data_IF_271231365999
#
_entry.id   IF_271231365999
#
_cell.length_a   1.000
_cell.length_b   1.000
_cell.length_c   1.000
_cell.angle_alpha   90.00
_cell.angle_beta   90.00
_cell.angle_gamma   90.00
#
_symmetry.space_group_name_H-M   'P 1'
#
loop_
_entity.id
_entity.type
_entity.pdbx_description
1 polymer ?
#
# COMPACT_ATOMS: atom_id res chain seq x y z
N UNK A 1 -0.35 -5.82 -2.10
CA UNK A 1 -0.31 -7.43 -2.77
C UNK A 1 -2.08 -7.83 -2.57
N UNK A 2 -2.36 -8.99 -3.23
CA UNK A 2 -4.01 -9.43 -3.71
C UNK A 2 -4.38 -10.98 -3.49
N UNK A 3 -5.35 -11.56 -3.40
CA UNK A 3 -5.64 -12.98 -3.90
C UNK A 3 -6.38 -13.29 -4.71
N UNK A 4 -6.15 -13.94 -5.41
CA UNK A 4 -6.22 -15.18 -6.60
C UNK A 4 -7.80 -16.55 -6.13
N UNK A 5 -8.81 -16.32 -7.09
CA UNK A 5 -9.68 -17.12 -6.65
C UNK A 5 -9.20 -18.35 -5.77
N UNK A 6 -8.09 -19.42 -6.39
CA UNK A 6 -7.41 -20.15 -5.80
C UNK A 6 -6.13 -19.98 -4.49
N UNK A 7 -6.82 -18.34 -3.91
CA UNK A 7 -5.92 -18.12 -3.05
C UNK A 7 -4.33 -18.00 -3.08
N UNK A 8 -3.77 -17.91 -4.27
CA UNK A 8 -2.14 -17.41 -4.21
C UNK A 8 -1.97 -16.07 -4.13
N UNK A 9 -0.88 -15.40 -3.71
CA UNK A 9 -0.57 -14.27 -3.48
C UNK A 9 0.45 -13.23 -4.56
N UNK A 10 -0.49 -12.56 -5.19
CA UNK A 10 -0.26 -11.86 -6.51
C UNK A 10 0.46 -10.02 -5.89
N UNK A 11 1.28 -9.63 -6.99
CA UNK A 11 1.52 -8.31 -7.01
C UNK A 11 0.41 -7.53 -7.99
N UNK A 12 -0.24 -6.77 -7.88
CA UNK A 12 -1.10 -5.85 -9.06
C UNK A 12 -1.88 -4.38 -7.64
N UNK A 13 -2.46 -3.70 -8.33
CA UNK A 13 -2.85 -2.62 -8.06
C UNK A 13 -3.89 -2.60 -8.27
N UNK A 14 -4.50 -2.70 -9.62
CA UNK A 14 -6.22 -2.53 -9.19
C UNK A 14 -6.62 -4.00 -8.98
N UNK A 15 -7.68 -4.10 -8.61
CA UNK A 15 -8.72 -5.28 -8.27
C UNK A 15 -9.24 -5.82 -9.78
N UNK A 16 -8.84 -5.24 -10.47
CA UNK A 16 -9.25 -5.89 -12.11
C UNK A 16 -8.33 -5.64 -13.17
N UNK A 17 -8.34 -6.55 -13.95
CA UNK A 17 -7.56 -6.60 -15.08
C UNK A 17 -7.48 -4.91 -16.48
N UNK A 18 -8.47 -4.47 -16.03
CA UNK A 18 -8.96 -3.35 -17.13
C UNK A 18 -8.26 -2.21 -17.90
N UNK A 19 -7.09 -1.67 -16.69
CA UNK A 19 -6.47 -0.86 -16.86
C UNK A 19 -5.33 -1.52 -17.45
N UNK A 20 -4.86 -2.43 -17.08
CA UNK A 20 -3.59 -2.75 -17.61
C UNK A 20 -3.34 -4.09 -18.61
N UNK A 21 -4.77 -4.88 -18.60
CA UNK A 21 -5.03 -5.84 -19.48
C UNK A 21 -6.22 -5.52 -20.74
N UNK A 22 -6.79 -4.31 -20.57
CA UNK A 22 -7.96 -4.24 -21.20
C UNK A 22 -9.34 -4.91 -21.11
N UNK A 23 -9.40 -5.88 -19.78
CA UNK A 23 -10.26 -6.74 -19.34
C UNK A 23 -10.89 -6.86 -18.55
N UNK A 24 -12.24 -6.53 -18.70
CA UNK A 24 -13.25 -6.27 -17.36
C UNK A 24 -13.62 -7.61 -16.66
N UNK A 25 -12.35 -8.24 -15.87
CA UNK A 25 -12.68 -9.10 -14.88
C UNK A 25 -12.26 -8.75 -13.39
N UNK A 26 -12.38 -8.83 -12.68
CA UNK A 26 -11.61 -8.63 -11.24
C UNK A 26 -10.56 -10.22 -11.13
N UNK A 27 -9.62 -9.56 -10.55
CA UNK A 27 -8.56 -10.01 -10.46
C UNK A 27 -9.04 -11.70 -9.30
N UNK A 28 -9.76 -12.10 -8.03
CA UNK A 28 -10.08 -12.70 -7.47
C UNK A 28 -11.35 -13.82 -7.99
N UNK A 29 -12.03 -13.22 -8.99
CA UNK A 29 -12.30 -14.11 -9.52
C UNK A 29 -11.70 -15.49 -10.90
N UNK A 30 -10.77 -14.95 -10.97
CA UNK A 30 -9.59 -15.86 -11.87
C UNK A 30 -8.69 -16.72 -10.70
N UNK A 31 -8.04 -17.70 -11.00
CA UNK A 31 -7.20 -18.49 -10.30
C UNK A 31 -5.56 -17.80 -11.31
N UNK A 32 -4.66 -18.60 -10.59
CA UNK A 32 -3.51 -17.81 -11.11
C UNK A 32 -2.52 -18.25 -12.39
N UNK A 33 -3.76 -19.44 -12.67
CA UNK A 33 -3.13 -20.27 -13.80
C UNK A 33 -4.30 -19.09 -14.89
N UNK A 34 -5.11 -19.04 -14.94
CA UNK A 34 -6.14 -18.20 -15.73
C UNK A 34 -5.56 -16.66 -16.54
N UNK A 35 -5.21 -15.84 -14.78
CA UNK A 35 -5.05 -14.70 -14.49
C UNK A 35 -3.64 -14.41 -15.74
N UNK A 36 -2.26 -15.66 -15.70
CA UNK A 36 -1.12 -15.91 -16.48
C UNK A 36 -1.25 -15.79 -17.79
N UNK A 37 -2.36 -16.16 -18.44
CA UNK A 37 -2.72 -16.04 -19.76
C UNK A 37 -3.04 -13.99 -20.27
N UNK A 38 -3.08 -13.54 -19.52
CA UNK A 38 -3.28 -11.95 -19.74
C UNK A 38 -2.01 -11.06 -19.90
N UNK A 39 -1.86 -10.40 -20.81
CA UNK A 39 -0.44 -9.75 -20.90
C UNK A 39 -0.62 -8.66 -20.07
N UNK A 40 0.34 -8.10 -19.62
CA UNK A 40 0.17 -6.50 -19.13
C UNK A 40 1.03 -5.42 -20.20
N UNK A 41 -0.33 -4.38 -20.82
CA UNK A 41 0.12 -3.65 -21.72
C UNK A 41 0.61 -3.74 -22.97
N UNK A 42 0.17 -4.92 -23.27
CA UNK A 42 0.86 -5.68 -24.71
C UNK A 42 1.72 -6.01 -24.50
N UNK A 43 2.56 -5.81 -23.15
CA UNK A 43 4.13 -6.66 -23.54
C UNK A 43 4.09 -8.18 -23.06
N UNK A 44 5.13 -9.11 -22.50
CA UNK A 44 5.25 -10.54 -22.41
C UNK A 44 5.16 -10.81 -21.51
N UNK A 45 4.90 -9.36 -20.45
CA UNK A 45 4.74 -9.39 -19.00
C UNK A 45 3.78 -10.09 -18.34
N UNK A 46 3.79 -10.55 -17.34
CA UNK A 46 2.54 -11.25 -16.47
C UNK A 46 2.47 -10.59 -14.75
N UNK A 47 1.35 -10.21 -14.54
CA UNK A 47 1.20 -10.40 -13.31
C UNK A 47 2.09 -11.70 -12.32
N UNK A 48 3.01 -10.97 -11.28
CA UNK A 48 4.27 -12.44 -10.81
C UNK A 48 2.98 -12.53 -9.48
N UNK A 49 3.42 -13.77 -8.72
CA UNK A 49 3.30 -14.06 -7.63
C UNK A 49 4.60 -13.27 -6.84
N UNK A 50 3.90 -13.13 -5.42
CA UNK A 50 4.52 -12.26 -4.28
C UNK A 50 5.84 -12.98 -3.99
N UNK A 51 5.33 -14.26 -4.04
CA UNK A 51 7.19 -15.37 -3.55
C UNK A 51 7.76 -14.66 -5.03
N UNK A 52 7.78 -14.72 -5.97
CA UNK A 52 8.59 -14.48 -7.24
C UNK A 52 9.05 -12.94 -7.12
N UNK A 53 8.57 -12.38 -6.78
CA UNK A 53 8.73 -10.55 -6.22
C UNK A 53 10.22 -10.45 -5.25
N UNK A 54 9.77 -11.47 -4.24
CA UNK A 54 10.56 -11.89 -3.04
C UNK A 54 11.83 -11.88 -3.46
N UNK A 55 11.88 -13.38 -4.54
CA UNK A 55 13.21 -13.86 -4.86
C UNK A 55 13.95 -12.94 -5.85
N UNK A 56 13.39 -12.12 -6.33
CA UNK A 56 14.05 -11.40 -7.27
C UNK A 56 14.56 -10.13 -6.62
N UNK A 57 14.18 -9.68 -6.09
CA UNK A 57 14.74 -8.28 -5.12
C UNK A 57 15.61 -9.42 -3.98
N UNK A 58 15.21 -10.26 -3.87
CA UNK A 58 16.09 -10.86 -2.62
C UNK A 58 17.31 -9.94 -1.51
N UNK A 59 16.64 -9.07 -0.65
CA UNK A 59 17.37 -8.47 0.20
C UNK A 59 17.62 -7.18 -0.14
N UNK A 60 18.24 -7.00 -1.78
CA UNK A 60 18.64 -5.95 -2.55
C UNK A 60 18.16 -4.56 -2.09
N UNK A 61 16.85 -4.06 -1.67
CA UNK A 61 16.04 -3.35 -1.65
C UNK A 61 15.16 -3.37 -0.30
N UNK A 62 14.66 -2.50 0.60
CA UNK A 62 13.61 -2.37 1.44
C UNK A 62 12.30 -2.64 0.34
N UNK A 63 11.20 -3.22 1.69
CA UNK A 63 10.06 -3.19 0.75
C UNK A 63 8.66 -2.68 1.18
N UNK A 64 7.70 -2.33 0.52
CA UNK A 64 7.04 -1.57 1.44
C UNK A 64 5.79 -2.39 0.49
N UNK A 65 4.90 -3.20 1.39
CA UNK A 65 4.09 -4.27 1.14
C UNK A 65 2.79 -3.82 0.87
N UNK A 66 2.00 -3.31 0.00
CA UNK A 66 0.40 -2.77 0.86
C UNK A 66 -0.51 -4.00 0.20
N UNK A 67 -0.76 -4.26 1.73
CA UNK A 67 -2.27 -5.64 1.85
C UNK A 67 -3.46 -4.98 1.36
N UNK A 68 -3.83 -5.35 -0.05
CA UNK A 68 -5.12 -4.89 -0.50
C UNK A 68 -6.65 -5.95 0.08
N UNK A 69 -7.07 -5.42 1.29
CA UNK A 69 -8.07 -6.64 2.27
C UNK A 69 -9.50 -5.81 1.76
N UNK A 70 -9.80 -6.68 0.46
CA UNK A 70 -10.97 -6.92 -0.20
C UNK A 70 -12.38 -7.16 0.35
N UNK A 71 -11.89 -8.46 0.87
CA UNK A 71 -12.85 -9.45 1.47
C UNK A 71 -12.86 -9.77 2.86
N UNK A 72 -14.00 -9.75 3.48
CA UNK A 72 -13.68 -9.96 5.65
C UNK A 72 -13.38 -11.22 5.80
N UNK A 73 -12.20 -11.08 6.08
CA UNK A 73 -11.25 -12.67 6.51
C UNK A 73 -10.27 -12.37 6.52
N UNK A 74 -8.79 -13.49 7.29
CA UNK A 74 -7.74 -12.68 7.24
C UNK A 74 -6.75 -14.02 6.35
N UNK A 75 -7.53 -14.08 5.30
CA UNK A 75 -6.81 -15.27 4.39
C UNK A 75 -5.38 -14.50 3.74
N UNK A 76 -5.44 -13.31 3.33
CA UNK A 76 -4.22 -11.93 3.02
C UNK A 76 -3.13 -12.26 3.82
N UNK A 77 -3.70 -11.69 4.72
CA UNK A 77 -2.15 -11.34 5.72
C UNK A 77 -1.95 -12.77 6.17
N UNK A 78 -2.57 -13.91 6.61
CA UNK A 78 -2.02 -15.01 6.93
C UNK A 78 -1.07 -15.46 5.82
N UNK A 79 -1.17 -15.66 4.48
CA UNK A 79 -0.56 -16.14 3.44
C UNK A 79 0.47 -14.91 2.69
N UNK A 80 -0.21 -13.92 2.93
CA UNK A 80 1.22 -12.80 2.39
C UNK A 80 2.25 -12.87 3.70
N UNK A 81 1.89 -12.85 5.29
CA UNK A 81 2.68 -13.20 6.28
C UNK A 81 3.53 -14.56 6.28
N UNK A 82 3.05 -15.36 5.69
CA UNK A 82 3.79 -16.80 5.50
C UNK A 82 5.19 -16.66 4.31
N UNK A 83 4.77 -16.14 3.20
CA UNK A 83 5.64 -15.52 2.76
C UNK A 83 7.02 -14.58 2.77
N UNK A 84 6.33 -13.59 4.14
CA UNK A 84 7.29 -12.42 4.16
C UNK A 84 8.33 -13.10 5.65
N UNK A 85 7.67 -14.12 6.04
CA UNK A 85 8.24 -14.96 7.46
C UNK A 85 9.87 -15.20 7.03
N UNK A 86 9.36 -15.97 5.52
CA UNK A 86 10.90 -16.70 5.00
C UNK A 86 11.51 -15.88 4.17
N UNK A 87 11.62 -14.27 4.34
CA UNK A 87 12.24 -13.15 3.04
C UNK A 87 13.03 -13.15 4.19
N UNK A 88 14.44 -12.54 3.95
CA UNK A 88 15.63 -12.33 4.69
C UNK A 88 15.81 -10.79 4.15
N UNK A 89 14.97 -10.25 3.47
CA UNK A 89 15.38 -8.52 2.99
C UNK A 89 14.40 -7.74 4.06
N UNK A 90 14.53 -6.48 4.35
CA UNK A 90 14.10 -5.90 5.07
C UNK A 90 12.71 -5.49 4.27
N UNK A 91 11.14 -5.59 5.25
CA UNK A 91 10.18 -5.22 4.60
C UNK A 91 9.30 -4.02 5.73
N UNK A 92 8.25 -3.78 5.50
CA UNK A 92 7.01 -3.14 5.83
C UNK A 92 5.94 -3.62 5.60
N UNK A 93 4.80 -3.50 6.24
CA UNK A 93 3.43 -3.74 5.66
C UNK A 93 3.13 -2.31 5.48
N UNK A 94 1.55 -2.19 4.66
CA UNK A 94 0.54 -0.96 4.68
C UNK A 94 -0.29 -1.14 4.42
N UNK A 95 -1.78 -0.46 4.60
CA UNK A 95 -3.27 -1.00 4.00
C UNK A 95 -3.81 0.05 4.59
N UNK A 96 -4.85 0.62 3.60
CA UNK A 96 -5.63 1.36 4.23
C UNK A 96 -7.18 0.70 4.96
N UNK A 97 -6.91 -0.36 4.82
CA UNK A 97 -8.31 -1.14 5.27
C UNK A 97 -7.12 -1.65 7.29
N UNK A 98 -8.01 -0.76 8.51
CA UNK A 98 -7.56 -1.53 9.37
C UNK A 98 -7.40 -2.69 10.20
N UNK A 99 -8.27 -3.54 9.77
CA UNK A 99 -8.57 -4.58 9.90
C UNK A 99 -7.17 -5.81 9.68
N UNK A 100 -6.33 -5.52 8.43
CA UNK A 100 -4.86 -6.03 7.84
C UNK A 100 -4.30 -5.53 9.25
N UNK A 101 -3.74 -4.36 9.57
CA UNK A 101 -3.01 -3.82 10.50
C UNK A 101 -3.57 -4.27 11.81
N UNK A 102 -4.72 -4.55 12.10
CA UNK A 102 -4.82 -5.19 13.74
C UNK A 102 -4.58 -6.88 13.43
N UNK A 103 -4.67 -7.32 12.29
CA UNK A 103 -4.17 -8.90 12.36
C UNK A 103 -2.63 -8.75 12.41
N UNK A 104 -2.07 -7.81 11.66
CA UNK A 104 -0.15 -8.04 11.57
C UNK A 104 -0.05 -7.33 13.13
N UNK A 105 -0.86 -6.68 14.11
CA UNK A 105 -0.10 -6.23 15.55
C UNK A 105 -0.13 -7.40 16.43
N UNK A 106 -1.57 -8.27 16.01
CA UNK A 106 -1.68 -9.44 16.81
C UNK A 106 -0.83 -10.63 16.59
N UNK A 107 -0.42 -11.05 15.62
CA UNK A 107 0.41 -12.11 14.87
C UNK A 107 1.40 -12.00 14.44
N UNK A 108 1.81 -10.91 14.28
CA UNK A 108 3.34 -10.40 13.72
C UNK A 108 3.52 -9.05 14.33
N UNK A 109 3.76 -8.97 15.69
CA UNK A 109 4.20 -7.25 16.18
C UNK A 109 5.44 -7.28 15.95
N UNK A 110 6.36 -7.67 15.74
CA UNK A 110 7.86 -7.56 15.08
C UNK A 110 7.55 -6.69 13.40
N UNK A 111 6.88 -7.21 12.58
CA UNK A 111 6.65 -6.03 11.61
C UNK A 111 6.02 -4.67 11.52
N UNK A 112 7.04 -3.85 10.84
CA UNK A 112 6.51 -3.08 10.57
C UNK A 112 5.22 -2.05 9.44
N UNK A 113 4.39 -1.86 10.45
CA UNK A 113 2.84 -1.75 10.19
C UNK A 113 2.63 0.38 9.62
N UNK A 114 2.34 0.73 8.33
CA UNK A 114 2.11 1.57 7.93
C UNK A 114 0.89 2.00 7.93
N UNK A 115 -0.46 2.78 8.35
CA UNK A 115 -1.80 3.28 8.19
C UNK A 115 -1.79 3.90 6.57
N UNK A 116 -2.36 3.49 5.53
CA UNK A 116 -2.78 4.00 4.38
C UNK A 116 -4.37 4.91 4.81
N UNK A 117 -4.11 6.28 4.48
CA UNK A 117 -5.30 7.38 3.93
C UNK A 117 -4.65 7.91 3.48
N UNK A 118 -6.05 8.86 2.39
CA UNK A 118 -6.19 9.94 1.51
C UNK A 118 -7.58 10.43 1.79
N UNK A 119 -7.96 11.46 0.82
CA UNK A 119 -9.29 12.54 1.05
C UNK A 119 -10.05 11.88 0.19
N UNK A 120 -10.90 10.76 0.63
CA UNK A 120 -11.94 9.98 -0.55
C UNK A 120 -13.08 11.26 -1.04
N UNK A 121 -12.90 12.43 -0.87
CA UNK A 121 -13.90 13.48 -1.47
C UNK A 121 -14.06 13.95 -2.85
N UNK A 122 -12.93 13.35 -3.65
CA UNK A 122 -12.50 14.10 -4.94
C UNK A 122 -13.04 13.45 -6.00
N UNK A 123 -13.29 12.01 -5.91
CA UNK A 123 -13.93 11.24 -7.22
C UNK A 123 -15.01 10.60 -7.47
N UNK A 124 -15.49 10.48 -6.36
CA UNK A 124 -17.35 9.77 -6.72
C UNK A 124 -18.72 10.87 -5.96
N UNK A 125 -18.11 11.61 -4.56
CA UNK A 125 -19.37 11.98 -4.28
C UNK A 125 -20.33 11.10 -3.16
N UNK A 126 -19.55 10.09 -2.72
CA UNK A 126 -20.16 8.60 -2.32
C UNK A 126 -18.92 8.59 -0.91
N UNK A 127 -18.81 8.68 -0.15
CA UNK A 127 -17.86 8.01 0.62
C UNK A 127 -18.42 6.47 1.28
N UNK A 128 -18.25 5.73 0.90
CA UNK A 128 -18.34 4.55 1.39
C UNK A 128 -18.09 4.06 3.27
N UNK A 129 -18.74 4.58 4.17
CA UNK A 129 -18.89 4.39 5.90
C UNK A 129 -17.69 4.28 6.46
N UNK A 130 -17.22 2.60 5.68
CA UNK A 130 -15.82 1.98 6.35
C UNK A 130 -14.71 2.87 5.51
N UNK A 131 -14.44 3.66 4.74
CA UNK A 131 -13.78 4.60 4.73
C UNK A 131 -13.61 5.99 5.19
N UNK A 132 -14.52 6.22 5.90
CA UNK A 132 -14.43 7.42 6.78
C UNK A 132 -13.72 7.57 8.24
N UNK A 133 -13.37 6.36 8.77
CA UNK A 133 -12.60 6.21 9.94
C UNK A 133 -11.11 5.83 9.54
N UNK A 134 -10.19 5.85 8.32
CA UNK A 134 -9.00 5.64 7.75
C UNK A 134 -8.92 6.91 7.69
N UNK A 135 -9.74 7.54 6.80
CA UNK A 135 -9.67 9.07 6.61
C UNK A 135 -9.11 9.90 7.52
N UNK A 136 -10.01 9.76 8.60
CA UNK A 136 -9.62 10.72 9.91
C UNK A 136 -8.81 9.84 10.94
N UNK A 137 -7.53 9.05 10.38
CA UNK A 137 -6.87 8.22 11.23
C UNK A 137 -7.27 7.46 12.92
N UNK A 138 -8.83 7.63 13.15
CA UNK A 138 -9.43 7.06 13.43
C UNK A 138 -9.23 6.22 14.39
N UNK A 139 -8.85 5.32 13.75
CA UNK A 139 -8.36 3.74 13.93
C UNK A 139 -7.18 3.79 14.46
N UNK A 140 -6.29 4.79 14.43
CA UNK A 140 -4.98 4.15 14.80
C UNK A 140 -4.47 4.16 15.90
N UNK A 141 -5.36 4.60 17.18
CA UNK A 141 -5.45 3.92 18.47
C UNK A 141 -5.70 2.40 18.51
N UNK A 142 -6.18 1.74 17.66
CA UNK A 142 -6.34 0.12 17.29
C UNK A 142 -5.34 -0.54 16.66
N UNK A 143 -5.04 0.26 16.13
CA UNK A 143 -4.44 -0.28 14.65
C UNK A 143 -2.67 0.00 14.74
N UNK A 144 -2.45 0.70 15.99
CA UNK A 144 -0.80 1.14 16.28
C UNK A 144 -0.09 1.20 15.27
N UNK A 145 -0.19 1.87 14.46
CA UNK A 145 0.89 2.08 12.86
C UNK A 145 1.88 2.42 13.48
N UNK A 146 3.44 1.92 12.89
CA UNK A 146 4.52 2.71 12.81
C UNK A 146 5.00 4.07 12.29
N UNK A 147 3.71 4.17 11.19
CA UNK A 147 4.13 5.28 10.46
C UNK A 147 2.74 5.20 9.80
N UNK A 148 2.54 6.15 9.20
CA UNK A 148 1.38 7.07 8.53
C UNK A 148 2.05 7.23 7.26
N UNK A 149 1.36 6.67 5.71
CA UNK A 149 1.36 6.69 4.65
C UNK A 149 -0.13 7.85 4.56
N UNK A 150 0.32 9.01 3.73
CA UNK A 150 -0.86 9.85 3.37
C UNK A 150 -0.75 10.86 2.32
N UNK A 151 -1.70 10.38 1.33
CA UNK A 151 -2.18 11.41 0.10
C UNK A 151 -1.75 12.86 0.37
N UNK A 152 -0.51 13.08 -0.35
CA UNK A 152 -0.22 14.87 -0.31
C UNK A 152 -0.82 15.91 -0.75
N UNK A 153 -2.18 15.64 -1.71
CA UNK A 153 -3.18 16.68 -1.97
C UNK A 153 -3.76 17.18 -0.12
N UNK A 154 -3.70 16.11 0.46
CA UNK A 154 -4.50 16.47 1.59
C UNK A 154 -3.67 16.87 3.22
N UNK A 155 -2.45 17.33 2.55
CA UNK A 155 -1.17 17.53 3.72
C UNK A 155 -1.88 18.40 5.07
N UNK A 156 -3.15 19.25 4.41
CA UNK A 156 -3.77 20.18 5.41
C UNK A 156 -4.74 19.50 6.47
N UNK A 157 -4.50 18.03 6.38
CA UNK A 157 -5.64 17.00 7.22
C UNK A 157 -5.22 17.57 9.02
N UNK A 158 -6.19 17.77 9.56
CA UNK A 158 -5.86 17.89 11.35
C UNK A 158 -5.75 16.74 11.84
N UNK A 159 -6.11 15.72 11.15
CA UNK A 159 -5.69 14.01 11.89
C UNK A 159 -4.28 13.70 11.43
N UNK A 160 -3.77 14.32 10.39
CA UNK A 160 -2.43 14.18 9.88
C UNK A 160 -1.34 14.79 11.18
N UNK A 161 -1.64 16.18 10.96
CA UNK A 161 -0.90 17.29 11.74
C UNK A 161 -1.21 16.72 13.55
N UNK A 162 -1.73 16.13 13.84
CA UNK A 162 -1.67 15.73 15.05
C UNK A 162 -1.24 14.32 15.25
N UNK A 163 -1.15 13.20 14.28
CA UNK A 163 -0.21 12.51 14.51
C UNK A 163 1.21 12.37 14.37
N UNK A 164 1.44 13.97 13.42
CA UNK A 164 2.74 13.79 13.45
C UNK A 164 3.38 14.75 14.57
N UNK A 165 2.57 15.70 15.27
CA UNK A 165 3.14 16.49 15.89
C UNK A 165 2.95 16.49 17.41
N UNK A 166 1.86 15.40 17.59
CA UNK A 166 1.18 15.23 18.97
C UNK A 166 1.79 13.60 19.67
N UNK A 167 1.86 12.89 18.59
CA UNK A 167 2.26 11.73 18.69
C UNK A 167 4.05 10.97 18.01
N UNK A 168 4.63 12.03 17.36
CA UNK A 168 5.83 12.01 16.61
C UNK A 168 5.97 11.05 15.66
N UNK A 169 4.51 10.75 15.26
CA UNK A 169 4.03 9.47 14.07
C UNK A 169 4.95 9.48 12.78
N UNK A 170 6.12 8.82 12.08
CA UNK A 170 6.41 9.80 10.77
C UNK A 170 5.36 9.27 9.92
N UNK A 171 5.67 10.56 8.74
CA UNK A 171 4.85 10.16 7.81
C UNK A 171 5.34 10.48 6.42
N UNK A 172 4.72 9.57 5.27
CA UNK A 172 5.34 9.55 3.67
C UNK A 172 4.10 9.96 2.99
N UNK A 173 4.58 10.95 2.12
CA UNK A 173 4.05 11.41 1.22
C UNK A 173 3.38 10.59 0.25
N UNK A 174 2.09 10.21 -0.78
CA UNK A 174 1.95 9.32 -1.39
C UNK A 174 0.99 10.44 -2.42
N UNK A 175 1.13 9.38 -3.81
CA UNK A 175 2.03 9.50 -4.78
C UNK A 175 2.73 10.65 -5.02
N UNK A 176 3.81 11.05 -5.17
CA UNK A 176 4.38 12.41 -5.47
C UNK A 176 4.96 12.31 -6.73
N UNK A 177 4.32 12.91 -7.81
CA UNK A 177 4.64 12.79 -9.31
C UNK A 177 5.44 13.90 -9.97
N UNK A 178 6.01 14.84 -9.35
CA UNK A 178 6.94 15.54 -10.00
C UNK A 178 8.01 16.82 -8.47
N UNK A 179 8.78 16.68 -9.00
CA UNK A 179 9.77 17.88 -8.48
C UNK A 179 8.63 18.86 -7.40
N UNK A 180 7.98 19.75 -8.14
CA UNK A 180 7.17 20.65 -7.54
C UNK A 180 5.83 20.02 -6.54
N UNK A 181 5.67 18.90 -6.62
CA UNK A 181 4.53 18.55 -5.75
C UNK A 181 5.90 17.45 -4.55
N UNK A 182 6.86 17.19 -4.38
CA UNK A 182 7.66 17.27 -3.39
C UNK A 182 7.84 18.44 -3.25
N UNK A 183 8.48 18.97 -3.44
CA UNK A 183 8.88 20.34 -2.71
C UNK A 183 7.58 21.31 -1.72
N UNK A 184 6.66 20.89 -2.60
CA UNK A 184 5.14 21.26 -1.67
C UNK A 184 4.86 20.67 -0.61
N UNK A 185 5.37 19.37 -0.51
CA UNK A 185 5.17 18.58 0.83
C UNK A 185 5.74 18.66 1.65
N UNK A 186 7.40 18.97 1.46
CA UNK A 186 8.74 18.65 2.45
C UNK A 186 8.29 19.20 3.77
N UNK A 187 7.51 20.06 3.74
CA UNK A 187 7.11 20.78 5.45
C UNK A 187 5.73 19.93 6.37
N UNK A 188 5.47 18.99 5.60
CA UNK A 188 4.11 17.95 5.56
C UNK A 188 4.61 16.78 6.12
N UNK A 189 5.58 16.11 5.91
CA UNK A 189 5.91 14.90 5.03
C UNK A 189 7.29 14.60 5.74
N UNK A 190 7.85 13.29 6.35
CA UNK A 190 9.36 13.02 6.51
C UNK A 190 9.35 12.15 5.41
N UNK A 191 8.99 11.74 4.69
CA UNK A 191 9.52 10.16 3.65
C UNK A 191 8.19 10.77 2.19
N UNK A 192 8.92 10.30 0.76
CA UNK A 192 8.12 10.44 0.25
C UNK A 192 8.20 8.92 -0.68
N UNK A 193 6.89 8.67 -1.08
CA UNK A 193 6.55 7.95 -1.93
C UNK A 193 6.56 8.09 -3.18
N UNK A 194 7.28 8.69 -4.78
CA UNK A 194 7.23 9.12 -5.56
C UNK A 194 7.26 8.21 -6.47
N UNK A 195 6.61 8.80 -8.24
CA UNK A 195 6.53 7.49 -9.34
C UNK A 195 7.19 8.84 -10.58
N UNK A 196 7.56 8.11 -11.72
CA UNK A 196 7.52 8.62 -13.18
C UNK A 196 8.56 9.79 -13.16
N UNK A 197 9.60 9.82 -11.96
CA UNK A 197 10.73 11.44 -12.15
C UNK A 197 11.25 10.61 -11.06
N UNK A 198 12.82 11.43 -11.55
CA UNK A 198 13.86 11.00 -10.29
C UNK A 198 14.06 12.15 -9.47
N UNK A 199 14.04 12.53 -8.03
CA UNK A 199 14.19 13.40 -7.46
C UNK A 199 15.69 14.13 -7.85
N UNK A 200 15.83 15.40 -8.03
CA UNK A 200 17.54 15.52 -8.23
C UNK A 200 17.94 16.03 -7.10
N UNK A 201 19.02 15.25 -6.95
CA UNK A 201 19.95 15.45 -5.69
C UNK A 201 19.97 16.78 -5.26
N UNK A 202 19.39 17.26 -4.40
CA UNK A 202 19.50 19.05 -4.10
C UNK A 202 21.06 19.09 -2.85
N UNK A 203 22.15 19.12 -3.68
CA UNK A 203 23.56 19.43 -2.53
C UNK A 203 22.83 20.67 -1.54
N UNK A 204 22.51 19.80 -0.45
CA UNK A 204 22.71 20.53 0.60
C UNK A 204 23.59 21.58 1.10
N UNK A 205 23.19 22.76 0.36
CA UNK A 205 24.52 23.89 0.52
C UNK A 205 23.87 24.50 1.97
#
# INVERSE_FOLDING_TARGET
VQLTRDGQVIVAHDYDLKRICGIEKEIDSLTYKELSHFPILGTEERIPLLEDVLKLVNGQVPLIVEIKYKHLGSTICKKTAELLDHYSGSFCIESFHPAALIWFRKYRPYVCRGQLGMNFHKDDGRVHPVYYFPRHLLTNFLTKPDFIAYDHHARGALSLTLCRVIFGTPCFAWTVKSSRELYACEQAFDYFIFEGFLPEDQERS
#
